data_IF_121461006212
#
_entry.id   IF_121461006212
#
_cell.length_a   1.000
_cell.length_b   1.000
_cell.length_c   1.000
_cell.angle_alpha   90.00
_cell.angle_beta   90.00
_cell.angle_gamma   90.00
#
_symmetry.space_group_name_H-M   'P 1'
#
loop_
_entity.id
_entity.type
_entity.pdbx_description
1 polymer ?
#
# COMPACT_ATOMS: atom_id res chain seq x y z
N UNK A 1 16.33 -30.97 -27.12
CA UNK A 1 16.11 -32.06 -26.51
C UNK A 1 15.36 -31.46 -24.59
N UNK A 2 14.14 -31.58 -24.85
CA UNK A 2 13.47 -31.17 -23.07
C UNK A 2 13.73 -32.04 -22.48
N UNK A 3 14.02 -31.05 -21.55
CA UNK A 3 14.13 -32.05 -19.76
C UNK A 3 13.22 -31.30 -18.93
N UNK A 4 12.27 -31.52 -18.20
CA UNK A 4 11.30 -31.34 -17.41
C UNK A 4 12.01 -31.74 -16.11
N UNK A 5 12.15 -30.91 -15.38
CA UNK A 5 12.23 -31.66 -13.52
C UNK A 5 11.41 -31.01 -12.97
N UNK A 6 9.98 -31.79 -12.95
CA UNK A 6 9.17 -31.65 -11.74
C UNK A 6 9.67 -32.28 -10.12
N UNK A 7 9.91 -30.90 -9.21
CA UNK A 7 10.40 -31.46 -7.89
C UNK A 7 9.29 -30.71 -7.15
N UNK A 8 7.78 -31.17 -6.74
CA UNK A 8 7.49 -30.70 -5.62
C UNK A 8 7.92 -30.52 -4.02
N UNK A 9 6.57 -29.62 -3.27
CA UNK A 9 6.31 -29.88 -2.14
C UNK A 9 6.96 -29.53 -1.04
N UNK A 10 6.45 -28.30 -0.43
CA UNK A 10 6.12 -28.67 1.02
C UNK A 10 5.72 -27.09 1.33
N UNK A 11 4.51 -26.91 1.66
CA UNK A 11 3.88 -25.38 1.89
C UNK A 11 3.16 -25.96 3.37
N UNK A 12 4.38 -25.29 4.49
CA UNK A 12 3.96 -25.65 5.95
C UNK A 12 3.03 -24.69 6.39
N UNK A 13 1.71 -24.96 6.93
CA UNK A 13 0.39 -23.89 7.24
C UNK A 13 1.27 -23.64 8.73
N UNK A 14 1.47 -22.32 9.26
CA UNK A 14 1.77 -22.02 10.07
C UNK A 14 0.31 -21.49 10.82
N UNK A 15 -0.40 -22.39 12.28
CA UNK A 15 -1.68 -21.41 12.29
C UNK A 15 -1.72 -20.27 13.47
N UNK A 16 -2.78 -19.21 13.14
CA UNK A 16 -2.60 -18.64 14.25
C UNK A 16 -3.17 -18.77 15.17
N UNK A 17 -2.74 -18.38 16.53
CA UNK A 17 -3.57 -18.54 17.98
C UNK A 17 -3.80 -17.04 17.75
N UNK A 18 -5.53 -17.21 17.84
CA UNK A 18 -6.00 -15.95 17.66
C UNK A 18 -6.54 -15.55 20.05
N UNK A 19 -5.62 -14.83 20.39
CA UNK A 19 -5.56 -13.92 21.94
C UNK A 19 -6.66 -13.35 21.93
N UNK A 20 -8.07 -13.93 22.83
CA UNK A 20 -9.14 -13.14 23.12
C UNK A 20 -9.00 -12.44 24.19
N UNK A 21 -9.04 -10.45 23.80
CA UNK A 21 -8.91 -10.01 24.45
C UNK A 21 -10.74 -9.65 25.64
N UNK A 22 -10.37 -9.80 26.69
CA UNK A 22 -11.64 -9.57 27.64
C UNK A 22 -11.65 -7.94 27.79
N UNK A 23 -12.69 -7.04 27.46
CA UNK A 23 -13.35 -6.12 27.65
C UNK A 23 -14.38 -6.17 28.94
N UNK A 24 -14.02 -5.38 30.03
CA UNK A 24 -14.23 -5.24 31.24
C UNK A 24 -15.59 -3.88 30.64
N UNK A 25 -16.75 -4.20 30.44
CA UNK A 25 -17.82 -3.22 30.00
C UNK A 25 -18.05 -2.42 31.33
N UNK A 26 -17.88 -1.31 31.00
CA UNK A 26 -18.10 0.11 32.21
C UNK A 26 -19.84 0.14 31.70
N UNK A 27 -20.61 -0.36 32.54
CA UNK A 27 -21.94 0.19 32.28
C UNK A 27 -22.07 1.56 31.98
N UNK A 28 -22.79 2.49 31.46
CA UNK A 28 -23.85 3.60 31.30
C UNK A 28 -24.71 3.34 30.07
N UNK A 29 -25.77 3.60 30.77
CA UNK A 29 -27.26 3.34 29.95
C UNK A 29 -26.96 4.19 28.93
N UNK A 30 -27.54 4.01 27.90
CA UNK A 30 -27.85 4.65 26.82
C UNK A 30 -29.24 5.47 26.81
N UNK A 31 -29.35 6.97 26.85
CA UNK A 31 -30.80 7.16 26.59
C UNK A 31 -30.79 7.02 24.50
N UNK A 32 -31.98 5.86 24.57
CA UNK A 32 -32.13 5.72 22.97
C UNK A 32 -32.93 6.92 22.43
N UNK A 33 -31.92 7.43 21.35
CA UNK A 33 -32.26 8.19 20.51
C UNK A 33 -32.34 7.30 19.21
N UNK A 34 -33.47 6.76 18.00
CA UNK A 34 -33.22 5.87 17.11
C UNK A 34 -32.35 6.80 15.90
N UNK A 35 -31.12 6.93 15.67
CA UNK A 35 -30.22 7.18 14.60
C UNK A 35 -30.12 6.00 14.06
N UNK A 36 -31.06 6.05 13.22
CA UNK A 36 -30.93 5.45 11.84
C UNK A 36 -29.18 5.15 11.19
N UNK A 37 -28.54 4.06 11.57
CA UNK A 37 -27.54 4.03 11.57
C UNK A 37 -27.13 3.32 10.41
N UNK A 38 -27.10 4.24 9.30
CA UNK A 38 -26.66 4.01 7.50
C UNK A 38 -25.41 3.31 8.13
N UNK A 39 -24.95 2.39 8.20
CA UNK A 39 -23.31 1.87 8.12
C UNK A 39 -23.35 2.12 6.62
N UNK A 40 -23.13 3.58 5.84
CA UNK A 40 -22.49 3.64 5.12
C UNK A 40 -21.05 3.32 5.10
N UNK A 41 -20.25 1.87 4.91
CA UNK A 41 -18.67 1.06 4.68
C UNK A 41 -18.35 2.10 3.64
N UNK A 42 -18.23 3.47 3.84
CA UNK A 42 -17.31 4.26 2.81
C UNK A 42 -16.29 3.67 3.47
N UNK A 43 -14.88 2.62 2.30
CA UNK A 43 -13.95 2.72 2.98
C UNK A 43 -12.84 4.44 3.31
N UNK A 44 -12.92 4.76 4.53
CA UNK A 44 -12.42 5.91 4.28
C UNK A 44 -10.70 5.83 3.90
N UNK A 45 -10.48 6.35 2.71
CA UNK A 45 -9.18 6.12 2.30
C UNK A 45 -7.95 6.05 3.04
N UNK A 46 -7.36 4.91 3.41
CA UNK A 46 -6.09 4.71 4.52
C UNK A 46 -4.90 5.86 3.82
N UNK A 47 -4.16 7.39 3.98
CA UNK A 47 -3.30 7.21 3.92
C UNK A 47 -2.09 6.53 3.95
N UNK A 48 -1.93 6.51 2.75
CA UNK A 48 -0.55 5.96 2.25
C UNK A 48 0.86 6.70 2.39
N UNK A 49 1.84 6.76 3.45
CA UNK A 49 2.99 7.35 3.52
C UNK A 49 3.53 7.53 2.42
N UNK A 50 4.49 8.32 2.26
CA UNK A 50 5.76 8.58 1.16
C UNK A 50 6.40 7.42 1.29
N UNK A 51 6.55 6.77 2.27
CA UNK A 51 7.55 5.46 2.23
C UNK A 51 6.90 4.45 2.11
N UNK A 52 5.51 4.40 2.82
CA UNK A 52 4.85 3.36 2.21
C UNK A 52 4.27 2.97 1.12
N UNK A 53 4.24 4.25 -0.07
CA UNK A 53 3.70 4.27 -0.89
C UNK A 53 5.30 3.77 -1.98
N UNK A 54 6.71 4.23 -1.79
CA UNK A 54 7.86 3.76 -2.30
C UNK A 54 8.03 2.51 -1.94
N UNK A 55 7.67 1.83 -1.09
CA UNK A 55 8.05 0.53 -0.55
C UNK A 55 7.01 -0.30 -1.32
N UNK A 56 5.67 0.02 -1.55
CA UNK A 56 5.01 -0.86 -2.29
C UNK A 56 5.45 -0.73 -3.73
N UNK A 57 5.77 0.30 -4.45
CA UNK A 57 6.40 -0.02 -5.88
C UNK A 57 7.28 -0.71 -5.80
N UNK A 58 8.07 -0.46 -4.67
CA UNK A 58 9.25 -1.17 -4.93
C UNK A 58 9.06 -2.89 -4.90
N UNK A 59 8.43 -3.60 -3.63
CA UNK A 59 7.42 -4.22 -4.09
C UNK A 59 6.50 -5.19 -5.75
N UNK A 60 6.35 -4.06 -6.44
CA UNK A 60 5.95 -4.44 -7.40
C UNK A 60 4.29 -3.83 -7.36
N UNK A 61 3.85 -3.65 -6.17
CA UNK A 61 2.14 -2.99 -6.66
C UNK A 61 1.83 -2.71 -7.34
N UNK A 62 2.51 -1.60 -8.02
CA UNK A 62 2.28 -1.20 -9.53
C UNK A 62 2.60 -1.05 -10.50
N UNK A 63 2.95 -2.22 -10.97
CA UNK A 63 3.64 -2.80 -12.19
C UNK A 63 2.18 -3.02 -13.21
N UNK A 64 1.07 -2.91 -12.95
CA UNK A 64 0.15 -2.91 -14.01
C UNK A 64 -0.24 -1.37 -14.17
N UNK A 65 0.36 -0.89 -13.61
CA UNK A 65 0.49 1.03 -13.77
C UNK A 65 1.73 1.16 -14.00
N UNK A 66 2.39 0.43 -15.29
CA UNK A 66 4.09 0.94 -15.80
C UNK A 66 5.20 0.95 -14.64
N UNK A 67 4.73 1.01 -13.64
CA UNK A 67 5.49 1.30 -12.26
C UNK A 67 6.45 -0.31 -12.40
N UNK A 68 7.88 0.03 -12.57
CA UNK A 68 8.67 -1.25 -12.47
C UNK A 68 8.46 -2.00 -10.74
N UNK A 69 8.57 -3.05 -10.76
CA UNK A 69 9.48 -2.98 -9.16
C UNK A 69 10.89 -3.28 -9.06
N UNK A 70 11.34 -3.66 -7.61
CA UNK A 70 12.71 -3.82 -7.31
C UNK A 70 13.97 -2.93 -7.94
N UNK A 71 14.72 -3.70 -8.70
CA UNK A 71 15.87 -3.43 -9.40
C UNK A 71 15.64 -2.33 -10.07
N UNK A 72 14.82 -2.61 -10.95
CA UNK A 72 14.09 -1.88 -12.19
C UNK A 72 13.49 -0.70 -11.54
N UNK A 73 13.19 -0.71 -10.53
CA UNK A 73 12.70 0.91 -9.98
C UNK A 73 13.63 1.46 -9.40
N UNK A 74 14.32 1.06 -8.74
CA UNK A 74 15.76 1.37 -8.28
C UNK A 74 16.56 2.23 -9.76
N UNK A 75 16.73 1.78 -10.75
CA UNK A 75 17.13 1.80 -12.24
C UNK A 75 16.53 2.88 -12.74
N UNK A 76 15.14 2.87 -12.93
CA UNK A 76 14.34 3.79 -13.05
C UNK A 76 14.43 5.29 -12.31
N UNK A 77 14.55 5.25 -10.92
CA UNK A 77 14.17 6.26 -9.93
C UNK A 77 15.41 6.80 -10.19
N UNK A 78 17.01 6.04 -10.39
CA UNK A 78 18.15 6.47 -10.52
C UNK A 78 18.68 7.95 -11.81
N UNK A 79 18.12 7.22 -13.00
CA UNK A 79 18.14 7.65 -13.98
C UNK A 79 16.87 8.63 -14.23
N UNK A 80 15.68 8.84 -13.57
CA UNK A 80 14.83 9.70 -13.61
C UNK A 80 13.47 9.34 -14.38
N UNK A 81 13.86 7.89 -14.72
CA UNK A 81 12.75 7.94 -15.72
C UNK A 81 11.28 7.08 -15.40
N UNK A 82 11.81 7.08 -13.78
CA UNK A 82 10.57 6.89 -12.71
C UNK A 82 10.55 8.23 -11.57
N UNK A 83 9.59 9.09 -12.21
CA UNK A 83 9.24 10.36 -10.97
C UNK A 83 8.20 10.19 -10.04
N UNK A 84 8.37 10.64 -8.87
CA UNK A 84 7.39 11.10 -7.73
C UNK A 84 6.36 11.33 -8.61
N UNK A 85 5.98 11.66 -9.60
CA UNK A 85 4.66 12.17 -10.36
C UNK A 85 3.89 10.95 -10.68
N UNK A 86 4.69 9.94 -11.83
CA UNK A 86 4.75 9.12 -12.50
C UNK A 86 4.26 7.74 -10.98
N UNK A 87 4.82 7.96 -9.97
CA UNK A 87 4.55 6.60 -8.99
C UNK A 87 3.23 6.98 -8.34
N UNK A 88 3.10 8.93 -8.22
CA UNK A 88 1.86 9.08 -7.29
C UNK A 88 0.80 8.37 -8.48
N UNK A 89 0.67 9.11 -9.57
CA UNK A 89 0.05 8.61 -10.89
C UNK A 89 -0.54 7.42 -10.58
N UNK A 90 0.64 5.99 -10.94
CA UNK A 90 0.32 4.93 -10.64
C UNK A 90 -0.52 4.48 -9.81
N UNK A 91 -0.41 4.84 -7.99
CA UNK A 91 -1.00 4.25 -7.06
C UNK A 91 -2.09 5.18 -7.20
N UNK A 92 -2.97 6.07 -7.69
CA UNK A 92 -4.47 6.60 -8.02
C UNK A 92 -4.73 6.07 -8.57
N UNK A 93 -3.95 5.20 -10.10
CA UNK A 93 -4.94 4.80 -10.67
C UNK A 93 -5.10 3.14 -10.54
N UNK A 94 -4.29 2.79 -9.38
CA UNK A 94 -5.07 1.54 -9.17
C UNK A 94 -5.71 1.83 -7.50
N UNK A 95 -6.34 3.06 -7.06
CA UNK A 95 -6.93 2.77 -6.11
C UNK A 95 -6.69 2.88 -4.55
N UNK A 96 -4.73 2.96 -4.48
CA UNK A 96 -3.97 2.93 -3.96
C UNK A 96 -4.24 4.09 -2.75
N UNK A 97 -4.22 5.29 -3.81
CA UNK A 97 -4.04 6.38 -2.93
C UNK A 97 -5.13 7.60 -3.78
N UNK A 98 -5.48 8.94 -2.95
CA UNK A 98 -6.72 9.88 -2.80
C UNK A 98 -6.03 10.55 -4.71
N UNK A 99 -6.59 10.95 -5.53
CA UNK A 99 -6.30 11.91 -6.48
C UNK A 99 -6.24 12.99 -5.85
N UNK A 100 -6.05 13.58 -4.95
CA UNK A 100 -5.81 15.12 -4.59
C UNK A 100 -4.90 15.27 -4.21
N UNK A 101 -3.96 14.09 -4.19
CA UNK A 101 -1.89 13.87 -3.91
C UNK A 101 -1.25 13.92 -4.25
N UNK A 102 -1.82 13.89 -5.85
CA UNK A 102 -1.09 14.53 -7.11
C UNK A 102 -0.65 15.94 -7.21
N UNK A 103 -1.88 16.69 -6.13
CA UNK A 103 -1.24 17.73 -6.01
C UNK A 103 -1.16 18.34 -4.91
N UNK A 104 -0.36 17.77 -3.94
CA UNK A 104 0.19 17.90 -2.75
C UNK A 104 1.82 17.69 -3.01
N UNK A 105 2.41 18.86 -2.91
CA UNK A 105 3.27 19.45 -3.01
C UNK A 105 4.53 19.03 -1.89
N UNK A 106 3.81 18.85 -0.77
CA UNK A 106 4.91 18.37 0.50
C UNK A 106 5.18 16.67 0.03
N UNK A 107 3.78 16.41 -0.15
CA UNK A 107 3.67 14.71 -0.28
C UNK A 107 4.69 14.43 -1.79
N UNK A 108 4.87 14.86 -2.92
CA UNK A 108 5.38 14.68 -3.87
C UNK A 108 6.47 15.10 -3.76
N UNK A 109 7.22 16.12 -2.49
CA UNK A 109 8.72 16.22 -2.71
C UNK A 109 9.05 14.95 -1.54
N UNK A 110 8.18 14.71 -0.31
CA UNK A 110 8.71 13.46 0.43
C UNK A 110 8.78 12.19 -0.62
N UNK A 111 8.14 11.97 -1.65
CA UNK A 111 7.72 10.87 -2.70
C UNK A 111 9.18 10.79 -3.25
N UNK A 112 9.57 12.10 -4.00
CA UNK A 112 11.02 12.21 -4.37
C UNK A 112 11.98 11.94 -3.52
N UNK A 113 12.06 12.75 -2.39
CA UNK A 113 13.21 12.31 -1.26
C UNK A 113 13.36 10.82 -0.82
N UNK A 114 12.03 9.76 -1.20
CA UNK A 114 12.47 8.22 -1.36
C UNK A 114 12.96 8.10 -2.34
N UNK A 115 12.59 8.12 -3.13
CA UNK A 115 13.05 7.89 -4.61
C UNK A 115 14.60 7.98 -4.72
N UNK A 116 15.14 8.93 -4.46
CA UNK A 116 16.54 9.50 -4.15
C UNK A 116 17.49 8.59 -3.25
N UNK A 117 16.75 8.15 -2.11
CA UNK A 117 17.22 7.19 -1.16
C UNK A 117 18.07 6.01 -2.14
N UNK A 118 17.29 5.41 -3.29
CA UNK A 118 17.85 4.66 -4.24
C UNK A 118 19.68 5.01 -4.55
N UNK A 119 20.33 6.04 -4.31
CA UNK A 119 21.11 6.43 -5.26
C UNK A 119 22.36 5.97 -3.86
N UNK A 120 22.67 5.53 -2.97
CA UNK A 120 23.22 4.75 -1.56
C UNK A 120 23.64 3.94 -1.75
#
# INVERSE_FOLDING_TARGET
>A
MKRLFLTSLSIVAISLSVSTSAQARGRTEPIATPTTQLSYNIPTPKYVTPFELVGSAYQGQYRAHSIPGFSSLIDGARTGKITAKDLVKAAIESGSLLPEMINDRDYLSNVEFQLKGFRF
#
